data_IF_116214477800
#
_entry.id   IF_116214477800
#
_cell.length_a   1.000
_cell.length_b   1.000
_cell.length_c   1.000
_cell.angle_alpha   90.00
_cell.angle_beta   90.00
_cell.angle_gamma   90.00
#
_symmetry.space_group_name_H-M   'P 1'
#
loop_
_entity.id
_entity.type
_entity.pdbx_description
1 polymer ?
#
# COMPACT_ATOMS: atom_id res chain seq x y z
N UNK A 1 -11.59 -37.04 -11.48
CA UNK A 1 -10.19 -36.33 -11.36
C UNK A 1 -10.15 -36.03 -9.92
N UNK A 2 -8.91 -36.09 -9.28
CA UNK A 2 -9.19 -35.45 -7.86
C UNK A 2 -9.49 -33.81 -8.21
N UNK A 3 -8.70 -33.59 -9.11
CA UNK A 3 -8.91 -32.11 -9.83
C UNK A 3 -10.43 -31.62 -9.63
N UNK A 4 -11.56 -32.08 -9.82
CA UNK A 4 -12.70 -31.78 -10.03
C UNK A 4 -13.30 -31.87 -8.78
N UNK A 5 -13.08 -32.73 -7.77
CA UNK A 5 -13.72 -32.74 -6.45
C UNK A 5 -13.01 -31.68 -5.29
N UNK A 6 -11.85 -30.90 -6.05
CA UNK A 6 -10.93 -30.13 -5.40
C UNK A 6 -11.90 -28.56 -5.68
N UNK A 7 -11.94 -28.53 -6.87
CA UNK A 7 -12.27 -27.42 -7.94
C UNK A 7 -13.98 -26.82 -7.24
N UNK A 8 -14.84 -28.75 -7.13
CA UNK A 8 -16.26 -28.09 -6.36
C UNK A 8 -15.93 -27.68 -5.18
N UNK A 9 -15.45 -28.47 -4.07
CA UNK A 9 -14.72 -27.47 -2.57
C UNK A 9 -14.82 -26.56 -2.53
N UNK A 10 -14.08 -26.15 -3.75
CA UNK A 10 -13.64 -24.79 -3.62
C UNK A 10 -14.28 -23.73 -3.56
N UNK A 11 -15.48 -23.91 -4.83
CA UNK A 11 -16.68 -23.51 -4.95
C UNK A 11 -17.40 -23.10 -4.57
N UNK A 12 -17.96 -24.26 -3.54
CA UNK A 12 -18.72 -24.69 -2.18
C UNK A 12 -18.48 -23.67 -1.31
N UNK A 13 -16.76 -23.80 -0.99
CA UNK A 13 -16.41 -22.78 0.00
C UNK A 13 -16.50 -21.72 -0.10
N UNK A 14 -16.12 -20.91 -1.61
CA UNK A 14 -16.36 -19.88 -2.18
C UNK A 14 -17.66 -19.12 -1.52
N UNK A 15 -19.07 -20.10 -2.18
CA UNK A 15 -20.18 -19.44 -2.15
C UNK A 15 -20.60 -19.35 -0.97
N UNK A 16 -20.11 -20.08 0.27
CA UNK A 16 -20.40 -19.88 1.71
C UNK A 16 -19.68 -18.89 2.71
N UNK A 17 -18.77 -18.07 1.74
CA UNK A 17 -17.39 -17.12 2.25
C UNK A 17 -17.85 -15.74 1.26
N UNK A 18 -18.75 -15.96 0.46
CA UNK A 18 -19.31 -14.84 -0.61
C UNK A 18 -19.80 -13.24 -0.08
N UNK A 19 -20.36 -13.78 1.03
CA UNK A 19 -21.14 -12.61 1.86
C UNK A 19 -20.47 -12.24 2.56
N UNK A 20 -19.02 -13.08 3.68
CA UNK A 20 -17.99 -11.94 4.17
C UNK A 20 -17.27 -11.92 3.30
N UNK A 21 -16.79 -11.61 2.36
CA UNK A 21 -16.06 -11.45 1.06
C UNK A 21 -16.75 -10.02 0.48
N UNK A 22 -17.67 -9.85 0.52
CA UNK A 22 -18.44 -8.84 0.02
C UNK A 22 -18.33 -7.82 1.08
N UNK A 23 -18.73 -7.92 2.79
CA UNK A 23 -18.57 -6.88 3.49
C UNK A 23 -17.08 -6.54 3.00
N UNK A 24 -16.14 -7.40 3.99
CA UNK A 24 -14.84 -7.26 4.03
C UNK A 24 -14.29 -6.40 2.70
N UNK A 25 -14.61 -6.43 1.38
CA UNK A 25 -14.62 -6.44 0.06
C UNK A 25 -14.62 -4.74 0.24
N UNK A 26 -15.95 -4.74 0.69
CA UNK A 26 -16.77 -3.24 1.02
C UNK A 26 -16.08 -2.16 1.29
N UNK A 27 -15.79 -3.00 2.75
CA UNK A 27 -14.96 -1.94 4.04
C UNK A 27 -13.65 -1.53 2.98
N UNK A 28 -12.54 -2.65 2.73
CA UNK A 28 -11.46 -1.79 2.69
C UNK A 28 -11.72 -1.18 1.01
N UNK A 29 -12.41 -1.25 0.31
CA UNK A 29 -12.73 -0.31 -0.67
C UNK A 29 -12.83 1.06 -0.34
N UNK A 30 -13.88 1.13 0.85
CA UNK A 30 -14.43 2.80 1.75
C UNK A 30 -13.01 2.85 2.04
N UNK A 31 -12.16 1.86 2.37
CA UNK A 31 -10.59 2.57 3.55
C UNK A 31 -9.61 3.17 2.51
N UNK A 32 -10.05 2.48 1.56
CA UNK A 32 -8.82 2.78 0.12
C UNK A 32 -9.19 4.14 -0.60
N UNK A 33 -10.68 4.15 -0.39
CA UNK A 33 -10.89 6.01 -0.66
C UNK A 33 -10.36 6.53 0.25
N UNK A 34 -10.65 6.29 1.18
CA UNK A 34 -10.38 7.54 2.15
C UNK A 34 -8.95 7.79 2.48
N UNK A 35 -8.17 7.12 2.59
CA UNK A 35 -6.76 6.72 2.41
C UNK A 35 -6.46 7.67 0.92
N UNK A 36 -6.82 7.41 -0.40
CA UNK A 36 -6.45 7.72 -1.21
C UNK A 36 -6.81 9.59 -1.16
N UNK A 37 -8.03 9.78 -0.79
CA UNK A 37 -8.10 11.31 -0.34
C UNK A 37 -7.76 11.81 0.59
N UNK A 38 -7.20 11.13 1.41
CA UNK A 38 -6.26 11.94 2.99
C UNK A 38 -4.80 12.17 2.48
N UNK A 39 -4.44 11.05 1.42
CA UNK A 39 -2.85 11.41 0.65
C UNK A 39 -3.15 12.95 0.02
N UNK A 40 -4.40 13.13 -0.93
CA UNK A 40 -4.18 13.82 -2.28
C UNK A 40 -4.70 15.42 -1.22
N UNK A 41 -5.22 15.27 -0.09
CA UNK A 41 -5.10 16.14 0.56
C UNK A 41 -3.96 16.84 1.48
N UNK A 42 -3.44 15.87 2.41
CA UNK A 42 -2.30 16.04 2.67
C UNK A 42 -1.40 16.46 1.56
N UNK A 43 -1.18 16.00 0.29
CA UNK A 43 0.25 16.00 -0.68
C UNK A 43 -0.29 17.79 -1.11
N UNK A 44 -1.65 18.39 -1.38
CA UNK A 44 -1.95 19.77 -1.68
C UNK A 44 -2.02 20.49 -0.44
N UNK A 45 -1.91 20.14 0.84
CA UNK A 45 -1.35 21.26 2.18
C UNK A 45 0.35 20.87 2.34
N UNK A 46 0.84 20.22 1.82
CA UNK A 46 2.40 19.98 1.85
C UNK A 46 2.87 21.41 0.90
N UNK A 47 2.68 21.31 -0.12
CA UNK A 47 2.74 22.11 -1.21
C UNK A 47 2.08 23.38 -0.83
N UNK A 48 1.35 23.75 -0.15
CA UNK A 48 0.93 25.08 0.69
C UNK A 48 2.26 25.76 1.38
N UNK A 49 2.54 26.61 1.19
CA UNK A 49 3.27 27.29 2.26
C UNK A 49 2.36 28.03 3.30
N UNK A 50 2.54 27.52 5.28
CA UNK A 50 1.38 27.99 5.65
C UNK A 50 1.91 29.35 6.43
N UNK A 51 0.67 30.18 6.19
CA UNK A 51 1.62 31.65 6.52
C UNK A 51 1.56 31.32 8.33
N UNK A 52 2.54 32.28 9.50
CA UNK A 52 2.51 32.24 10.43
C UNK A 52 1.15 32.11 11.25
N UNK A 53 0.86 31.17 12.06
CA UNK A 53 -0.98 31.50 12.74
C UNK A 53 -0.44 32.95 13.82
N UNK A 54 -1.63 33.52 13.38
CA UNK A 54 -2.17 34.89 14.57
C UNK A 54 -2.74 34.25 16.02
N UNK A 55 -1.81 33.39 16.57
CA UNK A 55 -2.68 32.92 17.73
C UNK A 55 -2.44 33.06 18.97
N UNK A 56 -3.98 33.62 19.36
CA UNK A 56 -3.82 34.82 20.88
C UNK A 56 -4.08 33.89 22.06
N UNK A 57 -3.63 32.84 22.79
CA UNK A 57 -3.62 32.26 23.49
C UNK A 57 -2.67 31.13 23.77
N UNK A 58 -2.52 30.58 25.61
CA UNK A 58 -1.40 29.26 25.71
C UNK A 58 -1.68 27.96 25.32
N UNK A 59 -2.41 27.61 25.27
CA UNK A 59 -3.90 26.44 24.63
C UNK A 59 -3.47 26.53 23.17
N UNK A 60 -3.91 27.69 22.66
CA UNK A 60 -3.95 27.64 21.07
C UNK A 60 -3.02 27.72 20.64
N UNK A 61 -1.61 28.06 20.98
CA UNK A 61 -0.42 28.25 20.57
C UNK A 61 0.59 26.65 21.02
N UNK A 62 -0.49 25.93 21.88
CA UNK A 62 0.28 24.30 21.96
C UNK A 62 -0.35 23.99 21.21
N UNK A 63 -1.88 23.85 20.72
CA UNK A 63 -2.38 23.26 19.89
C UNK A 63 -2.18 23.11 18.55
N UNK A 64 -1.81 24.66 17.92
CA UNK A 64 -1.06 24.68 16.83
C UNK A 64 0.34 23.78 16.38
N UNK A 65 1.24 24.29 17.54
CA UNK A 65 2.22 23.77 17.61
C UNK A 65 2.04 21.86 17.62
N UNK A 66 0.96 21.03 17.74
CA UNK A 66 0.76 20.05 17.98
C UNK A 66 0.72 19.64 16.04
N UNK A 67 -0.45 20.45 15.97
CA UNK A 67 -1.23 20.24 14.41
C UNK A 67 -0.02 20.51 13.35
N UNK A 68 0.61 21.05 13.05
CA UNK A 68 1.87 21.93 12.17
C UNK A 68 2.66 20.57 12.29
N UNK A 69 3.38 20.28 13.68
CA UNK A 69 4.16 18.51 13.89
C UNK A 69 3.33 17.63 12.87
N UNK A 70 1.88 17.26 13.04
CA UNK A 70 1.58 16.16 12.70
C UNK A 70 0.98 16.48 11.17
N UNK A 71 0.92 17.52 10.62
CA UNK A 71 1.44 17.62 9.10
C UNK A 71 2.62 17.71 9.08
N UNK A 72 3.22 17.39 9.35
CA UNK A 72 4.94 17.49 8.73
C UNK A 72 5.25 16.12 9.08
N UNK A 73 5.13 15.37 9.89
CA UNK A 73 5.25 13.83 9.90
C UNK A 73 4.30 13.24 9.07
N UNK A 74 3.11 13.78 8.88
CA UNK A 74 2.02 13.27 7.33
C UNK A 74 2.95 13.48 6.35
N UNK A 75 3.05 14.94 6.23
CA UNK A 75 3.49 15.07 4.77
C UNK A 75 5.14 14.33 4.15
N UNK A 76 5.75 13.80 5.45
CA UNK A 76 6.89 12.75 5.03
C UNK A 76 6.42 11.13 4.87
N UNK A 77 5.27 10.99 5.28
CA UNK A 77 4.89 9.49 5.33
C UNK A 77 4.31 9.51 3.82
N UNK A 78 3.65 10.42 3.83
CA UNK A 78 3.20 10.92 1.84
C UNK A 78 3.70 10.30 0.82
N UNK A 79 5.14 11.67 1.05
CA UNK A 79 6.19 11.58 -0.43
C UNK A 79 6.96 10.28 0.02
N UNK A 80 6.83 9.66 0.97
CA UNK A 80 7.93 8.44 1.06
C UNK A 80 6.60 7.44 0.08
N UNK A 81 5.82 7.81 0.66
CA UNK A 81 4.89 6.54 0.05
C UNK A 81 4.74 6.41 -1.32
N UNK A 82 4.68 7.67 -1.72
CA UNK A 82 4.34 8.07 -3.33
C UNK A 82 5.93 7.45 -4.00
N UNK A 83 6.83 7.85 -3.36
CA UNK A 83 8.34 7.30 -4.20
C UNK A 83 8.09 5.72 -3.51
N UNK A 84 7.69 5.00 -3.04
CA UNK A 84 7.53 3.54 -2.96
C UNK A 84 7.11 3.03 -3.89
N UNK A 85 5.63 3.48 -3.82
CA UNK A 85 4.58 3.36 -4.73
C UNK A 85 5.14 3.73 -6.56
N UNK A 86 6.03 4.90 -6.30
CA UNK A 86 6.63 4.80 -8.02
C UNK A 86 7.96 3.58 -8.23
N UNK A 87 8.69 3.57 -7.19
CA UNK A 87 9.48 2.48 -7.59
C UNK A 87 9.18 0.96 -7.59
N UNK A 88 7.89 0.50 -7.14
CA UNK A 88 7.22 -0.56 -7.31
C UNK A 88 6.81 -0.81 -8.80
N UNK A 89 5.99 0.36 -9.32
CA UNK A 89 5.35 0.79 -10.15
C UNK A 89 6.95 0.21 -11.70
N UNK A 90 7.68 0.88 -11.55
CA UNK A 90 8.97 0.33 -12.32
C UNK A 90 9.47 -0.68 -12.35
N UNK A 91 9.83 -1.21 -10.97
CA UNK A 91 10.48 -2.46 -11.31
C UNK A 91 9.24 -3.07 -12.03
N UNK A 92 8.03 -3.04 -11.77
CA UNK A 92 6.93 -4.31 -11.87
C UNK A 92 6.57 -3.69 -13.70
N UNK A 93 7.03 -2.33 -14.08
CA UNK A 93 7.08 -2.85 -15.13
C UNK A 93 8.48 -2.83 -16.22
N UNK A 94 9.36 -2.87 -15.61
CA UNK A 94 10.80 -3.63 -15.94
C UNK A 94 10.19 -5.01 -16.11
N UNK A 95 9.77 -6.10 -14.81
CA UNK A 95 9.49 -7.35 -15.15
C UNK A 95 8.80 -7.47 -16.42
N UNK A 96 7.36 -6.91 -16.73
CA UNK A 96 6.08 -6.84 -17.33
C UNK A 96 6.63 -6.40 -18.81
N UNK A 97 7.34 -5.69 -19.46
CA UNK A 97 8.14 -5.20 -20.57
C UNK A 97 9.46 -5.70 -20.96
N UNK A 98 10.43 -5.74 -19.84
CA UNK A 98 11.57 -6.22 -20.24
C UNK A 98 11.71 -7.70 -20.17
N UNK A 99 11.64 -7.80 -18.66
CA UNK A 99 12.21 -9.82 -18.53
C UNK A 99 10.85 -10.53 -19.08
N UNK A 100 9.89 -10.32 -18.98
CA UNK A 100 8.82 -11.52 -19.71
C UNK A 100 9.00 -11.82 -21.25
N UNK A 101 9.80 -10.04 -22.28
CA UNK A 101 9.52 -10.21 -23.40
C UNK A 101 10.90 -10.91 -23.82
N UNK A 102 12.07 -10.89 -23.26
CA UNK A 102 12.95 -11.50 -23.55
C UNK A 102 13.25 -13.06 -23.58
N UNK A 103 12.26 -13.62 -22.68
CA UNK A 103 11.44 -15.09 -22.60
C UNK A 103 10.75 -15.29 -23.58
N UNK A 104 10.03 -14.49 -23.97
CA UNK A 104 9.14 -14.55 -25.52
C UNK A 104 7.51 -14.35 -25.02
N UNK A 105 7.76 -14.11 -23.76
CA UNK A 105 6.62 -14.21 -22.83
C UNK A 105 5.71 -12.30 -23.04
N UNK A 106 4.45 -12.95 -23.58
CA UNK A 106 3.65 -11.16 -23.24
C UNK A 106 1.98 -11.52 -22.54
N UNK A 107 2.58 -10.61 -21.64
CA UNK A 107 1.02 -10.35 -21.25
C UNK A 107 0.16 -9.27 -21.72
N UNK A 108 -1.09 -9.76 -21.92
CA UNK A 108 -1.88 -8.58 -22.19
C UNK A 108 -2.43 -8.00 -20.62
N UNK A 109 -2.57 -6.44 -21.02
CA UNK A 109 -2.98 -5.60 -20.12
C UNK A 109 -2.00 -5.12 -19.16
N UNK A 110 -0.52 -5.11 -19.65
CA UNK A 110 0.92 -4.64 -19.48
C UNK A 110 0.54 -3.12 -18.72
N UNK A 111 -0.01 -2.59 -19.15
CA UNK A 111 0.14 -0.70 -18.79
C UNK A 111 -1.09 -0.99 -18.07
N UNK A 112 -2.07 -1.49 -17.70
CA UNK A 112 -3.12 -1.32 -16.72
C UNK A 112 -2.52 -2.05 -15.67
N UNK A 113 -1.66 -3.11 -15.16
CA UNK A 113 -1.02 -3.72 -14.63
C UNK A 113 -0.05 -2.54 -13.58
N UNK A 114 0.77 -2.12 -14.62
CA UNK A 114 1.76 -1.07 -13.84
C UNK A 114 0.77 0.21 -13.92
N UNK A 115 -0.13 0.60 -14.04
CA UNK A 115 -1.03 1.54 -13.65
C UNK A 115 -1.81 1.37 -12.51
N UNK A 116 -2.17 0.06 -11.92
CA UNK A 116 -3.09 -0.78 -11.22
C UNK A 116 -1.94 -0.70 -9.40
N UNK A 117 -0.56 -1.18 -10.08
CA UNK A 117 0.59 -1.59 -9.14
C UNK A 117 0.83 -0.26 -8.24
N UNK A 118 0.64 1.44 -9.13
CA UNK A 118 1.08 2.51 -8.83
C UNK A 118 0.04 2.85 -7.92
N UNK A 119 -1.06 2.91 -8.23
CA UNK A 119 -2.43 3.46 -7.95
C UNK A 119 -2.57 2.41 -6.61
N UNK A 120 -2.39 1.23 -6.40
CA UNK A 120 -3.28 0.43 -5.18
C UNK A 120 -1.73 0.35 -4.12
N UNK A 121 -0.30 0.61 -4.95
CA UNK A 121 0.44 1.09 -3.98
C UNK A 121 0.87 1.84 -2.99
N UNK A 122 0.09 3.15 -3.60
CA UNK A 122 -0.63 4.28 -2.79
C UNK A 122 -0.85 3.70 -1.26
N UNK A 123 -1.60 2.84 -1.13
CA UNK A 123 -2.08 2.23 0.15
C UNK A 123 -1.39 1.46 0.40
N UNK A 124 -0.61 1.89 1.72
CA UNK A 124 -0.11 1.01 2.59
C UNK A 124 -0.30 -0.30 2.87
N UNK A 125 0.45 -1.44 2.69
CA UNK A 125 0.55 -3.27 2.77
C UNK A 125 -0.70 -3.51 2.04
N UNK A 126 -1.71 -2.79 1.90
CA UNK A 126 -2.39 -3.75 0.76
C UNK A 126 -2.26 -3.61 -0.16
N UNK A 127 -1.77 -2.43 -0.97
CA UNK A 127 -1.92 -2.23 -2.35
C UNK A 127 -0.47 -3.30 -2.96
N UNK A 128 0.19 -3.75 -2.38
CA UNK A 128 1.04 -4.30 -2.97
C UNK A 128 0.10 -5.98 -2.82
N UNK A 129 -0.48 -6.51 -2.24
CA UNK A 129 -1.05 -7.44 -2.22
C UNK A 129 -2.47 -7.37 -3.09
N UNK A 130 -3.16 -6.58 -3.50
CA UNK A 130 -3.78 -6.55 -5.11
C UNK A 130 -2.90 -6.45 -6.02
N UNK A 131 -2.12 -5.68 -5.94
CA UNK A 131 -1.52 -5.91 -7.43
C UNK A 131 -0.55 -7.20 -8.01
N UNK A 132 0.05 -7.77 -6.61
CA UNK A 132 0.21 -9.19 -6.88
C UNK A 132 -0.91 -10.25 -7.42
N UNK A 133 -1.76 -10.03 -6.80
CA UNK A 133 -3.27 -11.08 -6.79
C UNK A 133 -3.71 -10.52 -8.10
N UNK A 134 -3.47 -9.41 -9.05
CA UNK A 134 -3.92 -9.00 -10.41
C UNK A 134 -2.70 -9.57 -11.22
N UNK A 135 -1.45 -9.63 -11.14
CA UNK A 135 -0.28 -10.01 -12.05
C UNK A 135 -0.56 -11.81 -11.51
N UNK A 136 -0.64 -12.07 -11.12
CA UNK A 136 -0.60 -13.48 -10.56
C UNK A 136 -1.67 -14.28 -11.42
N UNK A 137 -3.14 -13.61 -10.92
CA UNK A 137 -4.03 -14.02 -12.07
C UNK A 137 -4.25 -14.19 -13.59
N UNK A 138 -3.36 -12.97 -14.09
CA UNK A 138 -3.38 -12.04 -15.22
C UNK A 138 -1.79 -13.19 -15.87
N UNK A 139 -1.06 -13.65 -15.18
CA UNK A 139 -0.37 -14.63 -15.43
C UNK A 139 -1.01 -15.86 -15.50
N UNK A 140 -1.41 -16.22 -14.60
CA UNK A 140 -2.17 -17.87 -14.75
C UNK A 140 -2.85 -17.58 -15.86
N UNK A 141 -3.56 -16.85 -16.74
CA UNK A 141 -4.54 -17.02 -17.55
C UNK A 141 -3.91 -17.50 -19.21
N UNK A 142 -2.48 -16.96 -19.03
CA UNK A 142 -1.53 -17.44 -20.37
C UNK A 142 -1.03 -18.58 -19.71
N UNK A 143 0.12 -18.65 -18.55
CA UNK A 143 0.30 -19.80 -18.58
C UNK A 143 0.72 -20.42 -16.67
N UNK A 144 0.69 -21.37 -16.33
CA UNK A 144 1.04 -21.96 -14.53
C UNK A 144 2.22 -21.71 -14.46
N UNK A 145 3.13 -22.08 -15.96
CA UNK A 145 4.77 -21.42 -15.27
C UNK A 145 4.46 -20.31 -15.03
N UNK A 146 4.28 -19.42 -15.97
CA UNK A 146 4.69 -18.05 -15.89
C UNK A 146 4.29 -17.18 -14.44
N UNK A 147 2.93 -17.88 -14.44
CA UNK A 147 1.97 -17.11 -12.68
C UNK A 147 3.08 -18.11 -11.75
N UNK A 148 3.64 -19.38 -11.69
CA UNK A 148 4.97 -19.49 -10.69
C UNK A 148 5.74 -18.64 -11.02
N UNK A 149 6.65 -18.31 -12.14
CA UNK A 149 7.66 -17.24 -12.40
C UNK A 149 7.09 -15.71 -12.07
N UNK A 150 6.21 -15.62 -12.34
CA UNK A 150 5.73 -14.27 -11.76
C UNK A 150 5.13 -14.41 -10.51
N UNK A 151 4.94 -15.20 -9.45
CA UNK A 151 4.93 -15.42 -7.91
C UNK A 151 6.23 -15.46 -7.39
N UNK A 152 7.51 -15.89 -8.00
CA UNK A 152 8.79 -15.83 -7.13
C UNK A 152 9.39 -14.68 -7.32
N UNK A 153 9.06 -13.98 -8.61
CA UNK A 153 9.92 -12.25 -9.29
C UNK A 153 9.11 -11.36 -7.87
N UNK A 154 7.38 -11.66 -7.52
CA UNK A 154 7.10 -10.43 -6.81
C UNK A 154 7.22 -10.83 -5.40
N UNK A 155 7.91 -12.06 -5.19
CA UNK A 155 8.58 -12.41 -3.68
C UNK A 155 9.70 -11.92 -3.25
N UNK A 156 10.71 -11.88 -4.52
CA UNK A 156 11.80 -11.53 -4.50
C UNK A 156 11.83 -9.64 -4.34
N UNK A 157 10.78 -9.09 -5.50
CA UNK A 157 10.87 -7.92 -5.42
C UNK A 157 10.53 -7.16 -3.82
N UNK A 158 9.41 -7.94 -3.26
CA UNK A 158 8.59 -7.45 -2.30
C UNK A 158 9.77 -7.45 -1.27
N UNK A 159 11.09 -8.06 -1.37
CA UNK A 159 12.20 -8.39 -0.43
C UNK A 159 12.84 -7.14 -1.00
N UNK A 160 13.33 -6.78 -1.62
CA UNK A 160 13.86 -5.57 -2.11
C UNK A 160 13.12 -4.72 -1.88
N UNK A 161 12.41 -4.07 -2.08
CA UNK A 161 10.77 -3.01 -1.63
C UNK A 161 11.27 -2.83 0.15
N UNK A 162 11.23 -3.71 0.38
CA UNK A 162 11.64 -3.79 1.83
C UNK A 162 12.69 -3.07 2.71
N UNK A 163 13.86 -3.14 1.67
CA UNK A 163 15.06 -2.99 1.91
C UNK A 163 15.00 -1.83 1.63
N UNK A 164 14.90 -1.23 0.36
CA UNK A 164 14.65 0.46 -0.19
C UNK A 164 13.86 1.01 0.86
N UNK A 165 12.73 0.70 1.34
CA UNK A 165 11.75 1.32 2.16
C UNK A 165 12.45 1.64 3.69
N UNK A 166 13.13 0.62 4.07
CA UNK A 166 14.23 0.62 5.47
C UNK A 166 15.56 1.97 4.93
N UNK A 167 15.80 2.10 3.55
CA UNK A 167 16.96 2.93 3.08
C UNK A 167 15.63 4.48 2.91
N UNK A 168 14.98 4.37 2.39
CA UNK A 168 14.17 5.64 1.74
C UNK A 168 13.68 6.48 3.08
N UNK A 169 12.91 5.96 3.92
CA UNK A 169 12.38 6.28 5.50
C UNK A 169 13.17 6.36 6.37
N UNK A 170 14.31 5.45 7.09
CA UNK A 170 15.36 5.26 7.85
C UNK A 170 16.30 6.59 7.86
N UNK A 171 15.74 7.37 6.60
CA UNK A 171 16.20 8.59 6.77
C UNK A 171 15.51 10.03 7.07
N UNK A 172 14.01 9.81 7.59
CA UNK A 172 13.23 10.87 7.75
C UNK A 172 12.73 10.30 9.11
N UNK A 173 12.66 9.46 9.85
CA UNK A 173 12.20 8.91 10.98
C UNK A 173 13.40 8.39 12.24
N UNK A 174 13.90 9.33 12.85
CA UNK A 174 14.80 8.83 14.07
C UNK A 174 13.74 7.44 14.53
N UNK A 175 12.90 6.57 14.89
CA UNK A 175 11.97 5.79 15.08
C UNK A 175 12.35 4.15 14.82
N UNK A 176 12.61 3.19 15.95
CA UNK A 176 12.64 2.10 16.34
C UNK A 176 11.65 1.21 15.07
N UNK A 177 12.27 0.49 14.28
CA UNK A 177 10.71 -0.71 13.53
C UNK A 177 10.01 -1.17 14.30
N UNK A 178 9.96 -1.78 15.63
CA UNK A 178 9.66 -2.33 16.20
C UNK A 178 8.04 -1.29 17.19
N UNK A 179 8.54 -0.01 17.35
CA UNK A 179 7.93 1.00 17.94
C UNK A 179 6.88 1.54 17.02
N UNK A 180 7.40 1.31 15.76
CA UNK A 180 6.45 1.84 15.05
C UNK A 180 5.05 0.80 14.53
N UNK A 181 5.69 -0.42 14.76
CA UNK A 181 4.65 -1.23 14.62
C UNK A 181 3.46 -2.05 15.78
N UNK A 182 4.62 -1.72 17.17
CA UNK A 182 3.67 -1.41 18.13
C UNK A 182 2.49 -0.01 18.23
N UNK A 183 3.01 1.05 18.14
CA UNK A 183 1.67 1.92 17.51
C UNK A 183 0.70 1.38 16.28
N UNK A 184 1.13 1.11 15.47
CA UNK A 184 0.55 0.81 14.17
C UNK A 184 -0.32 -0.50 15.16
N UNK A 185 -0.11 -1.65 15.81
CA UNK A 185 -0.40 -2.67 16.45
C UNK A 185 -1.92 -1.90 17.08
N UNK A 186 -1.43 -0.91 18.12
CA UNK A 186 -2.41 -0.57 19.41
C UNK A 186 -3.38 0.54 18.49
N UNK A 187 -3.14 1.51 17.65
CA UNK A 187 -4.14 2.05 16.78
C UNK A 187 -4.70 1.50 15.71
N UNK A 188 -4.42 0.39 15.46
CA UNK A 188 -5.31 -1.15 14.32
C UNK A 188 -6.82 -1.14 15.96
N UNK A 189 -5.44 -1.94 16.77
CA UNK A 189 -6.86 -2.08 17.97
C UNK A 189 -8.21 -1.19 18.23
N UNK A 190 -7.84 0.16 18.33
CA UNK A 190 -8.16 0.93 19.00
C UNK A 190 -9.33 1.72 17.60
N UNK A 191 -8.92 1.54 16.85
CA UNK A 191 -9.26 2.62 15.73
C UNK A 191 -9.76 1.67 14.27
N UNK A 192 -9.07 0.21 14.33
CA UNK A 192 -9.25 -0.34 12.74
C UNK A 192 -8.18 0.33 11.90
N UNK A 193 -8.36 0.07 10.72
CA UNK A 193 -7.16 0.23 9.45
C UNK A 193 -6.91 1.90 9.82
N UNK A 194 -8.18 2.63 10.06
CA UNK A 194 -8.27 4.01 10.18
C UNK A 194 -6.65 4.22 11.69
N UNK A 195 -7.02 3.70 12.60
CA UNK A 195 -5.63 3.60 13.14
C UNK A 195 -4.10 3.14 12.78
N UNK A 196 -4.47 1.77 12.11
CA UNK A 196 -3.38 1.69 11.31
C UNK A 196 -2.45 2.60 10.80
N UNK A 197 -3.28 3.67 10.07
CA UNK A 197 -2.42 5.01 9.15
C UNK A 197 -2.16 5.57 10.07
N UNK A 198 -3.20 6.19 11.10
CA UNK A 198 -2.66 7.05 11.99
C UNK A 198 -1.44 7.21 12.75
N UNK A 199 -1.06 5.22 13.06
CA UNK A 199 -0.14 4.89 14.14
C UNK A 199 1.40 5.76 13.48
N UNK A 200 1.57 5.62 12.53
CA UNK A 200 3.27 6.08 12.02
C UNK A 200 3.06 7.63 12.28
N UNK A 201 1.95 8.11 12.21
CA UNK A 201 1.97 9.94 12.53
C UNK A 201 2.20 9.99 13.63
N UNK A 202 1.18 8.93 14.65
CA UNK A 202 1.17 9.36 16.34
C UNK A 202 2.35 9.16 16.92
N UNK A 203 3.04 8.52 16.71
CA UNK A 203 3.81 7.46 17.09
C UNK A 203 5.61 9.24 16.58
N UNK A 204 5.46 8.91 15.34
CA UNK A 204 6.34 9.84 15.08
C UNK A 204 6.54 11.40 15.25
N UNK A 205 5.31 11.26 16.25
CA UNK A 205 4.15 12.60 16.92
C UNK A 205 5.24 12.48 18.81
#
# INVERSE_FOLDING_TARGET
SDAGALQDSIVLWLQQHLAAVQVFGREAMQAFVRILIGMVIGALIALRQADPPIASGPLALALANRATRFGEAFRRVVFAQVRIAAVNALLTAFYLVLVLPLFGIQLPLIKTMIAVTFVAGLVPVFGNLISNVVIVIVSLSVSPLVALASLIYLVAIHKLEYFLNARLVGTQIHARAWELLLAMLIMEAAFGIAGLIAAPIYYAY
#
